data_IF_314144335561
#
_entry.id   IF_314144335561
#
_cell.length_a   1.000
_cell.length_b   1.000
_cell.length_c   1.000
_cell.angle_alpha   90.00
_cell.angle_beta   90.00
_cell.angle_gamma   90.00
#
_symmetry.space_group_name_H-M   'P 1'
#
loop_
_entity.id
_entity.type
_entity.pdbx_description
1 polymer ?
#
# COMPACT_ATOMS: atom_id res chain seq x y z
N UNK A 1 -49.87 -55.48 33.99
CA UNK A 1 -50.04 -54.52 32.95
C UNK A 1 -48.62 -53.57 33.49
N UNK A 2 -47.86 -54.06 33.87
CA UNK A 2 -46.72 -53.06 34.32
C UNK A 2 -45.02 -52.69 34.15
N UNK A 3 -44.80 -53.58 33.44
CA UNK A 3 -43.39 -53.82 32.67
C UNK A 3 -43.89 -52.81 31.43
N UNK A 4 -45.20 -52.93 30.80
CA UNK A 4 -44.62 -52.02 29.51
C UNK A 4 -44.78 -50.58 29.76
N UNK A 5 -45.20 -50.56 30.94
CA UNK A 5 -45.61 -48.53 31.28
C UNK A 5 -44.20 -48.36 32.02
N UNK A 6 -43.35 -48.92 32.46
CA UNK A 6 -42.46 -49.03 32.95
C UNK A 6 -40.97 -48.93 31.64
N UNK A 7 -41.31 -49.18 30.59
CA UNK A 7 -40.29 -49.12 29.01
C UNK A 7 -40.30 -47.94 28.80
N UNK A 8 -42.05 -47.90 28.27
CA UNK A 8 -42.67 -46.46 27.55
C UNK A 8 -41.80 -45.07 28.78
N UNK A 9 -42.50 -45.40 29.89
CA UNK A 9 -41.58 -44.14 30.87
C UNK A 9 -40.48 -43.68 30.86
N UNK A 10 -39.52 -44.54 30.78
CA UNK A 10 -37.97 -44.71 30.64
C UNK A 10 -37.55 -44.32 29.39
N UNK A 11 -38.12 -44.82 28.36
CA UNK A 11 -37.72 -44.55 26.95
C UNK A 11 -38.38 -42.73 26.87
N UNK A 12 -39.21 -42.16 27.23
CA UNK A 12 -40.16 -41.04 26.77
C UNK A 12 -38.49 -40.26 27.96
N UNK A 13 -38.20 -40.46 29.13
CA UNK A 13 -37.27 -39.73 29.57
C UNK A 13 -36.23 -39.20 29.06
N UNK A 14 -35.52 -40.78 28.43
CA UNK A 14 -34.34 -40.66 27.28
C UNK A 14 -34.42 -39.48 25.84
N UNK A 15 -35.70 -39.71 25.70
CA UNK A 15 -36.08 -39.22 24.30
C UNK A 15 -35.59 -37.32 24.52
N UNK A 16 -36.91 -37.59 25.78
CA UNK A 16 -36.72 -35.71 26.42
C UNK A 16 -35.08 -35.67 26.82
N UNK A 17 -34.17 -35.98 27.45
CA UNK A 17 -33.13 -35.34 27.62
C UNK A 17 -32.42 -35.38 25.84
N UNK A 18 -32.47 -36.21 25.09
CA UNK A 18 -31.69 -35.80 23.75
C UNK A 18 -32.52 -34.44 23.10
N UNK A 19 -33.87 -34.89 23.47
CA UNK A 19 -34.43 -33.53 22.55
C UNK A 19 -33.89 -32.59 23.27
N UNK A 20 -33.74 -32.24 24.36
CA UNK A 20 -33.46 -30.64 25.04
C UNK A 20 -31.79 -30.48 24.43
N UNK A 21 -31.09 -31.44 25.02
CA UNK A 21 -29.24 -31.64 24.32
C UNK A 21 -29.66 -30.84 22.87
N UNK A 22 -30.05 -31.57 22.46
CA UNK A 22 -30.01 -31.08 20.71
C UNK A 22 -30.44 -29.79 20.53
N UNK A 23 -31.41 -29.36 21.09
CA UNK A 23 -31.96 -28.19 21.38
C UNK A 23 -31.43 -27.14 21.44
N UNK A 24 -30.57 -27.39 22.98
CA UNK A 24 -29.57 -26.58 23.34
C UNK A 24 -28.19 -26.33 22.99
N UNK A 25 -27.33 -27.52 22.36
CA UNK A 25 -26.70 -27.44 21.21
C UNK A 25 -27.23 -26.79 20.08
N UNK A 26 -28.27 -26.48 19.72
CA UNK A 26 -28.64 -25.82 18.29
C UNK A 26 -28.33 -24.69 18.68
N UNK A 27 -29.43 -24.21 19.48
CA UNK A 27 -29.22 -22.72 19.74
C UNK A 27 -27.90 -22.19 20.37
N UNK A 28 -27.33 -23.08 21.13
CA UNK A 28 -25.54 -22.13 21.20
C UNK A 28 -24.91 -22.33 20.47
N UNK A 29 -25.02 -23.43 18.74
CA UNK A 29 -24.26 -23.51 17.64
C UNK A 29 -24.83 -22.04 16.92
N UNK A 30 -25.87 -21.64 16.87
CA UNK A 30 -26.52 -20.71 16.68
C UNK A 30 -25.67 -19.49 16.67
N UNK A 31 -26.24 -19.03 17.90
CA UNK A 31 -25.39 -17.88 18.97
C UNK A 31 -23.76 -18.27 18.08
N UNK A 32 -22.69 -19.18 18.50
CA UNK A 32 -21.55 -19.17 18.51
C UNK A 32 -21.28 -18.52 17.04
N UNK A 33 -21.70 -18.77 15.93
CA UNK A 33 -21.66 -18.76 14.01
C UNK A 33 -22.41 -17.29 13.97
N UNK A 34 -23.27 -17.29 15.01
CA UNK A 34 -23.65 -15.53 14.05
C UNK A 34 -23.24 -14.21 14.91
N UNK A 35 -23.40 -14.59 16.20
CA UNK A 35 -22.60 -13.64 16.89
C UNK A 35 -21.51 -12.94 16.73
N UNK A 36 -20.55 -13.85 16.64
CA UNK A 36 -18.45 -13.06 16.64
C UNK A 36 -18.71 -11.83 15.88
N UNK A 37 -17.56 -11.05 16.39
CA UNK A 37 -17.28 -10.36 15.24
C UNK A 37 -16.23 -10.98 14.58
N UNK A 38 -16.58 -10.09 13.21
CA UNK A 38 -15.50 -10.72 12.19
C UNK A 38 -13.97 -9.50 12.30
N UNK A 39 -12.96 -9.76 11.67
CA UNK A 39 -12.02 -9.18 11.46
C UNK A 39 -12.08 -8.63 9.94
N UNK A 40 -11.83 -7.43 9.32
CA UNK A 40 -11.04 -6.77 7.99
C UNK A 40 -10.23 -7.22 7.49
N UNK A 41 -9.99 -7.89 6.68
CA UNK A 41 -8.80 -8.39 5.99
C UNK A 41 -8.68 -7.61 4.62
N UNK A 42 -7.78 -7.25 3.87
CA UNK A 42 -7.35 -6.51 2.71
C UNK A 42 -6.19 -7.24 2.36
N UNK A 43 -5.77 -7.15 0.88
CA UNK A 43 -4.52 -7.67 0.10
C UNK A 43 -4.20 -6.89 -0.36
N UNK A 44 -2.66 -6.90 -0.93
CA UNK A 44 -1.69 -5.84 -1.37
C UNK A 44 -2.18 -5.64 -3.27
N UNK A 45 -2.71 -4.95 -3.35
CA UNK A 45 -3.32 -4.12 -4.71
C UNK A 45 -1.83 -4.38 -5.57
N UNK A 46 -2.56 -5.24 -6.95
CA UNK A 46 -1.51 -5.88 -8.31
C UNK A 46 -1.17 -4.61 -9.13
N UNK A 47 -2.30 -3.62 -9.02
CA UNK A 47 -1.76 -2.14 -9.52
C UNK A 47 -2.45 -1.04 -9.01
N UNK A 48 -2.04 0.13 -9.59
CA UNK A 48 -2.53 1.06 -8.46
C UNK A 48 -2.28 2.39 -9.61
N UNK A 49 -2.80 3.27 -9.66
CA UNK A 49 -3.19 5.04 -10.51
C UNK A 49 -2.05 6.17 -9.47
N UNK A 50 -1.48 6.75 -9.97
CA UNK A 50 -0.84 7.70 -9.57
C UNK A 50 -0.27 9.11 -9.84
N UNK A 51 -0.06 10.18 -9.42
CA UNK A 51 -0.12 11.41 -10.19
C UNK A 51 1.05 11.74 -9.00
N UNK A 52 1.73 12.43 -9.60
CA UNK A 52 2.92 13.22 -8.43
C UNK A 52 3.01 14.33 -9.34
N UNK A 53 2.59 15.55 -9.24
CA UNK A 53 2.76 17.36 -9.92
C UNK A 53 2.69 17.91 -8.80
N UNK A 54 4.32 18.72 -8.68
CA UNK A 54 4.59 19.76 -8.07
C UNK A 54 4.38 19.06 -6.65
N UNK A 55 3.74 19.62 -5.90
CA UNK A 55 3.86 19.40 -4.08
C UNK A 55 2.37 18.39 -3.67
N UNK A 56 1.78 17.84 -5.02
CA UNK A 56 0.70 16.66 -4.87
C UNK A 56 0.97 15.67 -5.15
N UNK A 57 0.97 14.67 -4.42
CA UNK A 57 1.18 13.47 -4.39
C UNK A 57 -0.54 12.53 -4.18
N UNK A 58 -1.20 11.97 -5.40
CA UNK A 58 -2.34 11.03 -5.34
C UNK A 58 -2.26 9.99 -5.92
N UNK A 59 -2.66 8.66 -4.95
CA UNK A 59 -2.54 7.17 -5.13
C UNK A 59 -3.79 7.31 -5.25
N UNK A 60 -4.00 6.21 -6.21
CA UNK A 60 -5.62 5.62 -6.20
C UNK A 60 -5.49 4.19 -5.86
N UNK A 61 -5.94 3.33 -5.36
CA UNK A 61 -5.43 1.89 -4.67
C UNK A 61 -6.81 0.99 -5.25
N UNK A 62 -6.93 0.10 -5.79
CA UNK A 62 -8.09 -1.17 -5.95
C UNK A 62 -7.83 -1.67 -4.60
N UNK A 63 -8.70 -1.86 -3.61
CA UNK A 63 -8.64 -2.51 -2.53
C UNK A 63 -9.70 -3.51 -2.60
N UNK A 64 -9.12 -4.52 -2.19
CA UNK A 64 -10.48 -6.00 -1.65
C UNK A 64 -10.52 -6.09 -0.35
N UNK A 65 -11.62 -5.63 0.43
CA UNK A 65 -11.89 -5.81 2.05
C UNK A 65 -12.74 -6.70 2.03
N UNK A 66 -12.51 -8.32 3.03
CA UNK A 66 -13.43 -9.02 3.16
C UNK A 66 -13.51 -9.02 5.22
N UNK A 67 -14.64 -9.25 4.86
CA UNK A 67 -15.38 -9.20 6.46
C UNK A 67 -15.15 -11.00 6.98
N UNK A 68 -14.28 -11.23 7.74
CA UNK A 68 -14.49 -12.31 8.13
C UNK A 68 -15.39 -13.16 9.24
N UNK A 69 -16.43 -12.13 9.67
CA UNK A 69 -17.08 -12.66 10.71
C UNK A 69 -18.82 -12.33 9.84
N UNK A 70 -19.53 -12.58 10.86
CA UNK A 70 -21.14 -12.92 10.04
C UNK A 70 -21.83 -11.43 10.40
N UNK A 71 -21.00 -10.93 11.12
CA UNK A 71 -21.13 -8.85 11.90
C UNK A 71 -21.09 -8.27 10.94
N UNK A 72 -22.38 -7.41 10.05
CA UNK A 72 -21.20 -6.55 9.31
C UNK A 72 -20.48 -5.47 9.92
N UNK A 73 -19.19 -4.83 9.34
CA UNK A 73 -18.13 -4.02 9.81
C UNK A 73 -18.53 -3.06 9.02
N UNK A 74 -18.84 -1.60 9.68
CA UNK A 74 -18.68 -0.20 9.33
C UNK A 74 -17.19 0.41 9.10
N UNK A 75 -16.53 0.55 7.83
CA UNK A 75 -15.69 1.73 7.66
C UNK A 75 -15.94 2.48 7.51
N UNK A 76 -15.22 3.59 8.55
CA UNK A 76 -15.36 5.21 8.76
C UNK A 76 -14.63 5.95 8.15
N UNK A 77 -13.01 5.50 7.99
CA UNK A 77 -12.00 6.46 7.13
C UNK A 77 -10.74 4.67 7.34
N UNK A 78 -9.94 5.73 6.11
CA UNK A 78 -9.15 5.53 5.98
C UNK A 78 -7.81 6.39 6.10
N UNK A 79 -6.22 6.01 5.95
CA UNK A 79 -5.22 6.43 5.78
C UNK A 79 -4.25 5.75 5.36
N UNK A 80 -3.56 6.14 4.63
CA UNK A 80 -1.84 5.63 4.13
C UNK A 80 -1.29 6.12 4.30
N UNK A 81 0.11 5.59 5.12
CA UNK A 81 1.36 5.81 5.71
C UNK A 81 2.35 4.93 5.27
N UNK A 82 3.30 5.71 5.22
CA UNK A 82 5.15 5.01 5.15
C UNK A 82 5.79 4.87 6.50
N UNK A 83 5.51 3.94 6.66
CA UNK A 83 6.30 3.77 8.11
C UNK A 83 7.57 4.19 8.07
N UNK A 84 8.16 3.32 7.43
CA UNK A 84 10.02 3.55 7.47
C UNK A 84 10.46 4.93 6.78
N UNK A 85 9.44 5.67 6.32
CA UNK A 85 9.69 6.53 5.93
C UNK A 85 9.72 7.97 6.69
N UNK A 86 10.91 8.86 7.54
CA UNK A 86 11.16 9.64 8.24
C UNK A 86 10.46 10.95 7.89
N UNK A 87 10.82 10.97 6.46
CA UNK A 87 10.08 12.24 5.78
C UNK A 87 9.11 12.27 5.41
N UNK A 88 8.46 11.26 5.62
CA UNK A 88 6.38 11.04 5.40
C UNK A 88 5.97 11.55 6.91
N UNK A 89 5.82 12.58 7.68
CA UNK A 89 5.54 13.07 8.51
C UNK A 89 4.04 12.82 8.71
N UNK A 90 3.67 13.14 7.48
CA UNK A 90 1.59 13.26 7.19
C UNK A 90 1.23 11.93 6.75
N UNK A 91 0.40 11.34 6.92
CA UNK A 91 -0.43 10.15 6.19
C UNK A 91 -1.07 10.93 5.05
N UNK A 92 -0.76 10.04 3.76
CA UNK A 92 -1.93 10.52 2.81
C UNK A 92 -3.39 10.23 2.96
N UNK A 93 -4.26 11.36 2.82
CA UNK A 93 -5.63 10.68 3.39
C UNK A 93 -6.57 10.28 2.45
N UNK A 94 -7.80 9.63 2.60
CA UNK A 94 -8.95 9.37 1.41
C UNK A 94 -9.37 10.94 1.40
N UNK A 95 -9.05 11.12 -0.16
CA UNK A 95 -9.96 11.70 -0.23
C UNK A 95 -11.04 11.89 -1.49
N UNK A 96 -10.90 10.02 -2.25
CA UNK A 96 -12.58 10.12 -3.03
C UNK A 96 -12.25 8.33 -2.82
N UNK A 97 -13.45 8.06 -3.08
CA UNK A 97 -13.95 6.47 -3.80
C UNK A 97 -14.65 6.18 -5.17
N UNK A 98 -13.32 6.65 -6.37
CA UNK A 98 -13.78 6.35 -7.46
C UNK A 98 -14.49 5.10 -7.82
N UNK A 99 -14.78 5.08 -9.54
CA UNK A 99 -15.50 3.75 -9.29
C UNK A 99 -14.57 2.84 -10.36
N UNK A 100 -13.36 3.11 -11.13
CA UNK A 100 -12.19 2.60 -11.64
C UNK A 100 -10.97 3.16 -11.12
N UNK A 101 -10.16 2.02 -11.37
CA UNK A 101 -8.54 2.80 -11.40
C UNK A 101 -8.27 4.03 -12.16
N UNK A 102 -8.31 3.39 -13.67
CA UNK A 102 -7.82 4.18 -14.45
C UNK A 102 -8.88 5.48 -14.50
N UNK A 103 -8.04 6.70 -13.82
CA UNK A 103 -8.38 8.34 -14.39
C UNK A 103 -9.13 8.65 -15.70
N UNK A 104 -10.62 9.33 -15.48
CA UNK A 104 -10.94 9.27 -17.14
C UNK A 104 -12.33 10.98 -16.49
N UNK A 105 -11.96 11.60 -17.61
CA UNK A 105 -12.20 12.80 -18.11
C UNK A 105 -13.35 13.27 -17.24
N UNK A 106 -14.67 12.31 -17.29
CA UNK A 106 -15.82 12.71 -16.78
C UNK A 106 -16.04 11.98 -15.55
N UNK A 107 -15.15 11.72 -14.62
CA UNK A 107 -14.86 11.19 -13.10
C UNK A 107 -15.49 11.97 -12.47
N UNK A 108 -17.01 12.26 -11.98
CA UNK A 108 -17.39 13.15 -10.96
C UNK A 108 -16.70 12.33 -9.26
N UNK A 109 -16.50 13.36 -8.40
CA UNK A 109 -15.57 13.23 -7.76
C UNK A 109 -16.27 13.02 -6.20
N UNK A 110 -16.59 11.35 -6.43
CA UNK A 110 -17.03 11.14 -4.92
C UNK A 110 -16.66 11.10 -3.94
N UNK A 111 -16.68 12.34 -2.87
CA UNK A 111 -16.53 12.25 -1.57
C UNK A 111 -16.34 11.44 -0.79
N UNK A 112 -15.22 10.83 0.17
CA UNK A 112 -15.24 10.12 1.16
C UNK A 112 -16.40 9.67 1.95
N UNK A 113 -17.02 8.16 1.81
CA UNK A 113 -18.04 8.30 2.19
C UNK A 113 -17.98 6.65 3.08
N UNK A 114 -18.48 6.82 4.62
CA UNK A 114 -18.15 5.41 5.25
C UNK A 114 -18.90 4.58 4.48
N UNK A 115 -18.66 2.90 4.32
CA UNK A 115 -19.30 2.43 4.17
C UNK A 115 -19.19 1.10 4.88
N UNK A 116 -20.60 -0.21 4.03
CA UNK A 116 -20.43 -1.16 5.13
C UNK A 116 -20.08 -2.41 4.27
N UNK A 117 -19.04 -2.73 4.65
CA UNK A 117 -18.74 -4.30 4.20
C UNK A 117 -19.34 -5.86 4.70
N UNK A 118 -20.61 -6.52 4.11
CA UNK A 118 -21.59 -7.17 4.86
C UNK A 118 -20.80 -8.85 5.25
N UNK A 119 -21.33 -9.36 6.07
CA UNK A 119 -20.83 -10.42 6.94
C UNK A 119 -20.12 -11.63 6.05
N UNK A 120 -19.59 -12.07 6.12
CA UNK A 120 -18.63 -12.91 4.98
C UNK A 120 -18.83 -12.73 3.58
N UNK A 121 -18.46 -11.63 3.62
CA UNK A 121 -18.21 -10.95 2.21
C UNK A 121 -17.13 -9.93 1.70
N UNK A 122 -16.59 -10.44 0.84
CA UNK A 122 -15.71 -9.36 0.02
C UNK A 122 -16.61 -8.03 -0.77
N UNK A 123 -15.68 -7.16 -0.69
CA UNK A 123 -15.98 -5.90 -1.70
C UNK A 123 -15.00 -5.24 -2.56
N UNK A 124 -14.99 -5.22 -3.56
CA UNK A 124 -13.66 -4.21 -4.25
C UNK A 124 -13.88 -2.75 -4.23
N UNK A 125 -13.34 -1.88 -3.82
CA UNK A 125 -13.61 -0.83 -3.97
C UNK A 125 -12.38 0.08 -4.32
N UNK A 126 -12.48 1.46 -5.30
CA UNK A 126 -11.08 1.78 -5.59
C UNK A 126 -11.12 3.53 -4.34
N UNK A 127 -9.87 3.34 -3.71
CA UNK A 127 -10.16 4.22 -2.60
C UNK A 127 -8.60 5.31 -3.34
N UNK A 128 -9.26 6.64 -3.29
CA UNK A 128 -7.52 7.53 -3.81
C UNK A 128 -7.62 8.61 -2.30
N UNK A 129 -5.92 8.01 -2.41
CA UNK A 129 -5.45 8.75 -0.97
C UNK A 129 -4.78 9.76 -1.71
N UNK A 130 -4.71 11.76 -0.79
CA UNK A 130 -3.47 12.64 -1.74
C UNK A 130 -3.21 13.15 -0.28
N UNK A 131 -2.20 13.93 -0.37
CA UNK A 131 -2.26 14.79 0.45
C UNK A 131 -1.16 16.09 -0.05
N UNK A 132 -1.66 17.39 0.55
CA UNK A 132 -1.57 18.68 -0.23
C UNK A 132 -0.01 19.02 -0.32
N UNK A 133 0.77 18.56 0.78
CA UNK A 133 2.22 18.54 1.04
C UNK A 133 2.89 17.48 1.29
N UNK A 134 2.83 16.72 0.16
CA UNK A 134 3.87 15.36 0.44
C UNK A 134 5.60 16.02 0.35
N UNK A 135 5.75 16.56 1.78
CA UNK A 135 7.34 16.91 1.66
C UNK A 135 7.81 15.27 1.65
N UNK A 136 7.29 14.25 1.40
CA UNK A 136 7.43 12.89 0.53
C UNK A 136 7.42 13.22 -1.57
N UNK A 137 8.79 13.40 -1.88
CA UNK A 137 8.22 12.80 -3.78
C UNK A 137 9.15 11.73 -3.44
N UNK A 138 7.86 10.99 -3.86
CA UNK A 138 8.27 9.60 -4.27
C UNK A 138 9.57 9.17 -5.14
N UNK A 139 10.35 8.56 -4.50
CA UNK A 139 11.61 8.28 -5.42
C UNK A 139 11.27 7.04 -6.21
N UNK A 140 12.14 6.84 -7.07
CA UNK A 140 11.58 5.62 -7.74
C UNK A 140 12.40 4.07 -7.40
N UNK A 141 11.40 3.64 -6.17
CA UNK A 141 12.22 2.49 -5.33
C UNK A 141 11.12 2.07 -4.47
N UNK A 142 10.92 1.22 -3.61
CA UNK A 142 10.08 0.32 -3.05
C UNK A 142 10.02 0.95 -1.52
N UNK A 143 8.61 1.05 -1.52
CA UNK A 143 8.31 1.80 -0.01
C UNK A 143 7.34 1.18 0.40
N UNK A 144 7.62 0.73 1.82
CA UNK A 144 6.38 -0.32 2.88
C UNK A 144 5.50 0.80 3.06
N UNK A 145 4.77 0.35 2.35
CA UNK A 145 3.45 1.06 2.56
C UNK A 145 2.10 0.26 3.75
N UNK A 146 1.54 1.08 4.72
CA UNK A 146 0.50 0.22 5.61
C UNK A 146 -1.08 1.54 5.26
N UNK A 147 -1.64 1.05 4.96
CA UNK A 147 -3.12 1.24 5.08
C UNK A 147 -3.87 1.18 6.54
N UNK A 148 -4.32 2.12 7.12
CA UNK A 148 -4.72 1.85 8.18
C UNK A 148 -6.38 2.41 8.55
N UNK A 149 -6.92 1.56 9.15
CA UNK A 149 -8.85 1.95 8.93
C UNK A 149 -9.11 2.15 10.38
N UNK A 150 -10.09 3.22 10.43
CA UNK A 150 -11.17 3.12 11.31
C UNK A 150 -12.71 2.39 11.11
N UNK A 151 -12.79 1.98 12.06
CA UNK A 151 -14.34 0.90 11.86
C UNK A 151 -15.23 1.44 13.20
N UNK A 152 -16.79 1.07 12.97
CA UNK A 152 -17.13 1.47 13.71
C UNK A 152 -17.59 0.94 15.01
N UNK A 153 -17.09 -0.45 14.88
CA UNK A 153 -17.38 -1.29 15.87
C UNK A 153 -15.94 -1.11 17.35
N UNK A 154 -14.43 -0.37 16.69
CA UNK A 154 -13.87 -0.67 17.57
C UNK A 154 -13.35 1.12 17.58
N UNK A 155 -12.29 1.41 18.72
CA UNK A 155 -12.04 2.89 18.80
C UNK A 155 -10.58 2.59 18.03
N UNK A 156 -10.40 3.93 17.63
CA UNK A 156 -8.38 4.37 17.11
C UNK A 156 -8.70 3.26 15.50
N UNK A 157 -7.38 4.19 15.35
CA UNK A 157 -6.50 3.63 14.23
C UNK A 157 -5.92 2.18 13.90
N UNK A 158 -6.24 1.55 12.96
CA UNK A 158 -5.77 -0.21 13.14
C UNK A 158 -5.25 -0.56 11.65
N UNK A 159 -4.46 -1.10 11.55
CA UNK A 159 -3.26 -1.41 10.60
C UNK A 159 -4.50 -2.55 9.87
N UNK A 160 -4.56 -2.23 8.39
CA UNK A 160 -5.57 -3.13 7.61
C UNK A 160 -4.36 -3.69 6.57
N UNK A 161 -3.75 -3.18 6.21
CA UNK A 161 -2.92 -3.82 5.51
C UNK A 161 -1.42 -3.24 5.32
N UNK A 162 -0.21 -4.13 5.29
CA UNK A 162 0.80 -3.35 4.88
C UNK A 162 1.56 -4.20 3.60
N UNK A 163 2.01 -3.56 2.83
CA UNK A 163 2.35 -3.67 1.30
C UNK A 163 3.43 -3.28 0.94
N UNK A 164 4.24 -3.60 -0.47
CA UNK A 164 5.59 -3.09 -0.69
C UNK A 164 4.58 -2.21 -2.26
N UNK A 165 4.75 -0.42 -1.98
CA UNK A 165 4.46 0.42 -3.29
C UNK A 165 5.54 0.02 -3.79
N UNK A 166 6.13 -0.31 -5.46
CA UNK A 166 6.66 -0.29 -6.15
C UNK A 166 6.61 1.16 -6.76
N UNK A 167 7.06 2.13 -6.32
CA UNK A 167 7.09 3.48 -7.10
C UNK A 167 8.34 3.44 -8.14
N UNK A 168 9.09 2.88 -8.14
CA UNK A 168 10.07 2.37 -9.48
C UNK A 168 9.40 2.61 -11.05
N UNK A 169 7.79 1.92 -10.51
CA UNK A 169 7.46 1.81 -11.85
C UNK A 169 6.68 2.81 -12.81
N UNK A 170 6.54 4.24 -11.71
CA UNK A 170 5.79 5.07 -12.19
C UNK A 170 6.54 5.94 -13.02
N UNK A 171 6.76 5.60 -13.67
CA UNK A 171 7.50 6.26 -15.31
C UNK A 171 7.09 7.91 -15.69
N UNK A 172 6.03 7.92 -15.63
CA UNK A 172 5.32 9.57 -15.92
C UNK A 172 4.61 9.75 -15.43
N UNK A 173 5.48 10.61 -13.76
CA UNK A 173 4.89 10.98 -12.55
C UNK A 173 3.34 12.56 -12.70
N UNK A 174 4.12 13.11 -13.83
CA UNK A 174 3.35 14.31 -14.46
C UNK A 174 2.00 13.98 -14.75
N UNK A 175 1.71 12.78 -15.45
CA UNK A 175 0.70 11.88 -16.15
C UNK A 175 -0.04 10.75 -14.79
N UNK A 176 -2.02 11.80 -14.30
CA UNK A 176 -2.19 10.62 -13.88
C UNK A 176 -2.24 9.46 -14.65
N UNK A 177 -2.28 8.41 -14.46
CA UNK A 177 -2.26 6.81 -15.19
C UNK A 177 -2.22 5.73 -14.43
N UNK A 178 -2.25 4.62 -14.98
CA UNK A 178 -2.18 3.13 -14.11
C UNK A 178 -0.63 2.76 -14.14
N UNK A 179 -0.29 1.66 -13.26
CA UNK A 179 0.71 1.24 -13.02
C UNK A 179 0.35 -0.16 -12.45
N UNK A 180 1.79 -1.02 -12.94
CA UNK A 180 1.85 -2.21 -12.46
C UNK A 180 2.64 -2.34 -10.83
N UNK A 181 1.77 -2.65 -10.11
CA UNK A 181 2.48 -2.74 -8.49
C UNK A 181 3.19 -4.26 -8.01
N UNK A 182 3.54 -4.87 -9.81
CA UNK A 182 4.35 -6.13 -9.79
C UNK A 182 6.11 -5.85 -9.70
N UNK A 183 7.10 -7.03 -8.90
CA UNK A 183 8.52 -6.65 -9.01
C UNK A 183 8.95 -6.53 -10.23
N UNK A 184 9.65 -5.45 -10.65
CA UNK A 184 10.62 -5.59 -11.87
C UNK A 184 11.48 -6.88 -12.29
N UNK A 185 11.22 -7.61 -12.93
CA UNK A 185 11.86 -8.98 -13.45
C UNK A 185 13.40 -8.23 -14.13
N UNK A 186 14.39 -7.93 -13.84
CA UNK A 186 15.59 -7.89 -14.32
C UNK A 186 16.47 -8.61 -15.03
N UNK A 187 15.57 -8.99 -16.43
CA UNK A 187 16.14 -9.93 -17.30
C UNK A 187 17.66 -9.65 -17.23
N UNK A 188 18.51 -10.58 -17.65
CA UNK A 188 19.50 -10.72 -17.86
C UNK A 188 20.58 -9.85 -19.29
N UNK A 189 19.48 -9.76 -20.27
CA UNK A 189 19.49 -9.00 -21.26
C UNK A 189 19.08 -7.18 -20.92
N UNK A 190 18.51 -6.79 -19.74
CA UNK A 190 18.56 -5.68 -19.30
C UNK A 190 20.03 -5.55 -18.75
N UNK A 191 20.10 -6.43 -18.06
CA UNK A 191 21.34 -5.79 -17.49
C UNK A 191 22.36 -5.66 -18.03
N UNK A 192 22.41 -6.80 -19.62
CA UNK A 192 23.54 -6.58 -19.87
C UNK A 192 23.76 -4.72 -21.06
N UNK A 193 22.75 -4.32 -21.30
CA UNK A 193 21.89 -3.17 -21.80
C UNK A 193 22.32 -1.94 -21.02
N UNK A 194 22.10 -2.27 -19.74
CA UNK A 194 22.35 -1.20 -18.72
C UNK A 194 23.72 -1.15 -18.55
N UNK A 195 24.99 -2.12 -18.26
CA UNK A 195 26.21 -2.13 -18.39
C UNK A 195 27.01 -2.07 -19.64
N UNK A 196 26.70 -1.90 -20.40
CA UNK A 196 26.73 -1.08 -21.69
C UNK A 196 26.73 -0.03 -22.27
N UNK A 197 25.66 0.81 -21.54
CA UNK A 197 25.51 2.10 -21.39
C UNK A 197 26.03 2.48 -20.39
N UNK A 198 26.59 2.41 -19.30
CA UNK A 198 27.03 2.57 -18.02
C UNK A 198 28.59 2.41 -18.69
N UNK A 199 28.85 1.98 -19.48
CA UNK A 199 30.43 1.80 -20.20
C UNK A 199 30.89 3.15 -20.64
N UNK A 200 29.39 2.96 -22.03
CA UNK A 200 29.69 4.00 -23.10
C UNK A 200 29.68 5.83 -22.42
N UNK A 201 28.78 5.66 -21.28
CA UNK A 201 29.01 7.03 -20.44
C UNK A 201 30.05 7.07 -20.08
N UNK A 202 31.12 5.96 -19.22
CA UNK A 202 32.13 6.41 -18.79
C UNK A 202 33.46 6.65 -19.87
N UNK A 203 33.16 5.93 -21.07
CA UNK A 203 34.20 6.48 -22.06
C UNK A 203 34.28 8.00 -22.35
N UNK A 204 32.36 8.21 -22.39
CA UNK A 204 32.42 9.96 -23.29
C UNK A 204 32.74 10.58 -21.61
N UNK A 205 32.76 10.48 -20.67
CA UNK A 205 33.46 11.41 -19.53
C UNK A 205 35.11 10.93 -19.54
N UNK A 206 35.59 10.24 -19.87
CA UNK A 206 37.20 9.68 -19.91
C UNK A 206 37.84 10.48 -20.84
N UNK A 207 37.39 10.82 -21.62
CA UNK A 207 38.02 11.79 -22.76
C UNK A 207 38.11 13.67 -22.51
N UNK A 208 37.58 13.91 -21.16
CA UNK A 208 37.81 14.98 -21.05
C UNK A 208 39.18 15.96 -19.61
N UNK A 209 40.19 15.05 -19.92
CA UNK A 209 41.20 16.37 -19.19
C UNK A 209 42.94 15.61 -19.37
N UNK A 210 44.00 16.40 -19.69
CA UNK A 210 43.92 18.17 -19.96
C UNK A 210 44.80 18.11 -21.36
N UNK A 211 44.72 19.28 -22.12
CA UNK A 211 46.33 19.73 -22.80
C UNK A 211 47.43 20.23 -21.33
N UNK A 212 48.45 19.81 -21.41
CA UNK A 212 49.80 19.88 -20.76
C UNK A 212 50.39 20.56 -21.67
N UNK A 213 50.38 22.12 -21.27
CA UNK A 213 50.82 23.46 -21.67
C UNK A 213 52.57 23.49 -21.16
N UNK A 214 53.60 22.37 -21.52
CA UNK A 214 54.91 23.12 -21.41
C UNK A 214 54.99 24.45 -20.94
N UNK A 215 55.29 24.78 -19.96
CA UNK A 215 56.25 25.70 -19.86
C UNK A 215 57.71 25.80 -19.70
N UNK A 216 58.60 25.51 -20.38
CA UNK A 216 59.98 25.48 -20.49
C UNK A 216 60.10 27.54 -20.21
N UNK A 217 60.89 27.45 -19.28
CA UNK A 217 61.29 29.25 -18.40
C UNK A 217 62.80 28.80 -18.58
N UNK A 218 63.74 29.03 -18.76
CA UNK A 218 65.20 29.01 -18.57
C UNK A 218 65.53 30.12 -17.61
N UNK A 219 66.76 29.65 -16.59
CA UNK A 219 67.17 30.39 -15.29
C UNK A 219 68.41 31.18 -16.47
N UNK A 220 69.20 32.10 -15.33
CA UNK A 220 69.44 33.57 -15.00
C UNK A 220 69.72 34.74 -15.65
N UNK A 221 69.60 35.89 -15.06
CA UNK A 221 70.17 36.92 -15.63
C UNK A 221 70.57 37.98 -14.12
N UNK A 222 71.88 37.98 -13.89
CA UNK A 222 72.63 38.74 -12.91
C UNK A 222 72.39 40.20 -13.43
N UNK A 223 71.79 41.42 -13.19
CA UNK A 223 72.00 43.10 -12.87
C UNK A 223 72.31 43.11 -11.77
N UNK A 224 73.93 43.54 -11.79
CA UNK A 224 74.46 44.35 -10.93
C UNK A 224 73.75 45.82 -10.93
N UNK A 225 73.57 46.58 -9.69
CA UNK A 225 73.44 48.29 -10.27
C UNK A 225 73.87 48.06 -8.56
N UNK A 226 75.09 48.59 -8.14
CA UNK A 226 76.00 49.39 -7.43
C UNK A 226 75.56 51.23 -7.27
N UNK A 227 75.91 51.80 -6.70
CA UNK A 227 76.50 53.02 -6.77
C UNK A 227 75.58 53.90 -6.35
N UNK A 228 75.29 54.78 -5.54
CA UNK A 228 75.36 56.32 -4.45
C UNK A 228 74.45 57.49 -5.31
N UNK A 229 73.77 58.17 -3.89
CA UNK A 229 73.79 59.19 -4.34
C UNK A 229 72.81 59.69 -3.58
#
# INVERSE_FOLDING_TARGET
MTATDQAVSSSLTGAGVVSICALLFTVASFWWLNARQGRLKAWEPHSFAAIVHGSTARLRLPLVLHNTGPKPIVVQDLILTFPDEPASHLPLLWVSSPSRLQPGPDEEAKLPAGFVVPGREAQQLFIEFEAPFSGFIPEARDYKAQIQVRVGHRKGWRPLLTFTLRAANIIDPDRYTVYNNAPVELTKEDQRRADAALLELLEEHGDGSPPDGRRRRDPPDDGDADTSG
#
